data_IF_694112667665
#
_entry.id   IF_694112667665
#
_cell.length_a   1.000
_cell.length_b   1.000
_cell.length_c   1.000
_cell.angle_alpha   90.00
_cell.angle_beta   90.00
_cell.angle_gamma   90.00
#
_symmetry.space_group_name_H-M   'P 1'
#
loop_
_entity.id
_entity.type
_entity.pdbx_description
1 polymer ?
#
# COMPACT_ATOMS: atom_id res chain seq x y z
N UNK A 1 -7.84 15.85 -21.49
CA UNK A 1 -7.17 14.45 -22.32
C UNK A 1 -7.30 12.84 -21.54
N UNK A 2 -7.77 13.42 -20.31
CA UNK A 2 -7.32 11.92 -19.67
C UNK A 2 -9.00 11.38 -18.79
N UNK A 3 -10.22 12.73 -18.89
CA UNK A 3 -11.26 12.42 -18.89
C UNK A 3 -12.30 11.77 -19.84
N UNK A 4 -13.00 10.53 -20.22
CA UNK A 4 -14.02 9.96 -21.27
C UNK A 4 -15.14 10.75 -20.72
N UNK A 5 -15.88 11.12 -21.53
CA UNK A 5 -17.70 10.89 -21.46
C UNK A 5 -18.11 9.42 -21.40
N UNK A 6 -17.63 8.88 -22.04
CA UNK A 6 -18.36 7.72 -21.98
C UNK A 6 -18.33 6.29 -20.89
N UNK A 7 -18.64 5.77 -20.36
CA UNK A 7 -18.97 4.36 -19.02
C UNK A 7 -17.68 3.67 -19.12
N UNK A 8 -16.82 3.52 -18.56
CA UNK A 8 -15.85 2.72 -17.99
C UNK A 8 -16.52 1.21 -17.74
N UNK A 9 -16.27 0.62 -18.42
CA UNK A 9 -16.32 -1.14 -18.05
C UNK A 9 -15.98 -1.90 -16.64
N UNK A 10 -14.20 -1.28 -16.85
CA UNK A 10 -13.60 -1.73 -15.91
C UNK A 10 -12.36 -0.30 -15.54
N UNK A 11 -11.91 -0.54 -14.66
CA UNK A 11 -10.54 0.58 -14.40
C UNK A 11 -9.05 -0.55 -14.09
N UNK A 12 -8.11 -0.08 -14.60
CA UNK A 12 -6.53 -0.79 -13.58
C UNK A 12 -6.13 0.23 -13.07
N UNK A 13 -5.73 0.13 -11.83
CA UNK A 13 -5.20 1.13 -10.89
C UNK A 13 -3.92 0.78 -10.70
N UNK A 14 -2.77 1.08 -11.32
CA UNK A 14 -1.08 1.25 -10.68
C UNK A 14 -1.09 2.04 -9.23
N UNK A 15 -0.39 1.46 -8.27
CA UNK A 15 -0.05 1.91 -7.31
C UNK A 15 1.39 2.21 -7.10
N UNK A 16 2.12 3.31 -7.17
CA UNK A 16 3.81 4.00 -6.76
C UNK A 16 3.54 4.48 -5.36
N UNK A 17 3.91 4.12 -4.36
CA UNK A 17 4.62 4.99 -3.24
C UNK A 17 5.85 4.42 -2.62
N UNK A 18 6.19 5.10 -1.87
CA UNK A 18 7.61 4.87 -1.40
C UNK A 18 7.31 4.14 -0.34
N UNK A 19 8.35 3.23 -0.33
CA UNK A 19 8.38 1.66 0.71
C UNK A 19 8.70 2.29 2.35
N UNK A 20 8.31 1.33 3.00
CA UNK A 20 8.46 1.72 4.64
C UNK A 20 10.00 2.71 4.54
N UNK A 21 10.44 3.64 5.81
CA UNK A 21 11.01 4.40 6.23
C UNK A 21 11.19 4.63 7.44
N UNK A 22 13.00 3.75 8.01
CA UNK A 22 12.73 4.18 9.39
C UNK A 22 14.84 4.68 8.94
N UNK A 23 14.47 6.31 9.87
CA UNK A 23 15.70 6.82 9.47
C UNK A 23 16.83 5.74 10.52
N UNK A 24 16.56 5.48 11.75
CA UNK A 24 17.74 4.07 12.48
C UNK A 24 17.82 3.52 11.58
N UNK A 25 17.42 2.77 10.56
CA UNK A 25 17.98 1.48 9.48
C UNK A 25 19.06 2.71 8.31
N UNK A 26 18.20 3.73 7.71
CA UNK A 26 19.18 4.46 7.00
C UNK A 26 20.11 5.44 7.47
N UNK A 27 20.80 4.77 8.59
CA UNK A 27 21.61 5.22 9.20
C UNK A 27 21.68 7.13 9.45
N UNK A 28 20.62 8.02 9.91
CA UNK A 28 20.18 9.12 10.04
C UNK A 28 19.70 9.17 11.80
N UNK A 29 20.88 9.89 12.35
CA UNK A 29 20.73 9.59 13.48
C UNK A 29 19.88 10.77 14.10
N UNK A 30 18.66 10.92 13.51
CA UNK A 30 17.05 11.69 13.81
C UNK A 30 16.01 11.10 14.10
N UNK A 31 15.51 11.66 14.82
CA UNK A 31 13.87 10.98 15.11
C UNK A 31 13.12 10.43 14.01
N UNK A 32 11.88 10.03 13.31
CA UNK A 32 11.46 10.35 12.28
C UNK A 32 10.02 11.51 12.07
N UNK A 33 10.17 11.87 10.41
CA UNK A 33 9.63 13.46 10.60
C UNK A 33 7.70 12.85 10.47
N UNK A 34 7.07 14.02 10.15
CA UNK A 34 5.60 13.64 10.33
C UNK A 34 5.27 13.19 8.59
N UNK A 35 6.08 13.42 7.84
CA UNK A 35 6.09 12.78 6.46
C UNK A 35 6.60 11.49 6.29
N UNK A 36 7.47 11.05 7.15
CA UNK A 36 7.71 9.65 7.08
C UNK A 36 7.11 8.98 7.89
N UNK A 37 5.96 9.34 8.64
CA UNK A 37 4.80 8.81 9.08
C UNK A 37 3.73 8.88 8.31
N UNK A 38 3.43 9.51 7.07
CA UNK A 38 2.47 9.37 6.31
C UNK A 38 3.05 8.25 5.32
N UNK A 39 3.93 8.06 4.85
CA UNK A 39 4.51 7.44 4.12
C UNK A 39 4.17 5.88 4.66
N UNK A 40 5.16 5.45 5.89
CA UNK A 40 4.56 4.45 6.88
C UNK A 40 3.41 3.93 6.91
N UNK A 41 2.07 5.06 7.14
CA UNK A 41 0.98 4.78 7.15
C UNK A 41 0.38 3.88 6.26
N UNK A 42 0.67 4.66 4.58
CA UNK A 42 0.18 4.53 3.74
C UNK A 42 0.93 2.67 3.75
N UNK A 43 1.94 2.48 4.09
CA UNK A 43 2.55 1.04 3.60
C UNK A 43 2.16 0.38 4.46
N UNK A 44 1.69 0.42 6.01
CA UNK A 44 0.89 -0.62 6.55
C UNK A 44 -0.59 -0.81 5.95
N UNK A 45 -1.25 0.34 5.59
CA UNK A 45 -2.43 -0.11 5.17
C UNK A 45 -2.32 -1.09 3.82
N UNK A 46 -1.40 -0.80 2.73
CA UNK A 46 -1.19 -1.45 1.43
C UNK A 46 -0.71 -3.12 2.40
N UNK A 47 0.62 -3.52 3.20
CA UNK A 47 0.46 -4.49 3.96
C UNK A 47 -0.84 -5.63 4.19
N UNK A 48 -1.50 -4.60 5.25
CA UNK A 48 -2.76 -5.40 5.53
C UNK A 48 -3.44 -5.79 4.73
N UNK A 49 -3.78 -4.88 3.44
CA UNK A 49 -4.69 -5.58 2.48
C UNK A 49 -3.89 -6.44 1.30
N UNK A 50 -2.59 -6.53 1.12
CA UNK A 50 -1.86 -7.72 0.34
C UNK A 50 -2.01 -9.12 1.75
N UNK A 51 -1.74 -8.99 2.87
CA UNK A 51 -1.96 -10.02 3.82
C UNK A 51 -3.08 -10.84 3.63
N UNK A 52 -4.08 -9.69 3.77
CA UNK A 52 -6.04 -10.04 3.76
C UNK A 52 -6.02 -11.36 2.44
N UNK A 53 -5.25 -10.58 1.21
CA UNK A 53 -6.22 -11.36 0.01
C UNK A 53 -5.09 -12.30 -0.34
N UNK A 54 -3.38 -12.22 0.35
CA UNK A 54 -2.94 -13.03 -0.06
C UNK A 54 -2.67 -14.53 0.90
N UNK A 55 -3.29 -13.85 2.16
CA UNK A 55 -3.09 -15.25 3.27
C UNK A 55 -4.66 -15.73 4.11
N UNK A 56 -5.55 -14.36 4.09
CA UNK A 56 -6.67 -14.58 4.79
C UNK A 56 -7.53 -15.51 3.61
N UNK A 57 -7.65 -14.72 2.70
CA UNK A 57 -9.13 -15.03 1.72
C UNK A 57 -8.67 -16.50 1.40
N UNK A 58 -7.48 -16.73 0.82
CA UNK A 58 -6.60 -18.05 0.00
C UNK A 58 -7.00 -19.09 1.32
N UNK A 59 -6.61 -18.60 2.81
CA UNK A 59 -6.91 -19.52 3.40
C UNK A 59 -8.37 -20.14 3.65
N UNK A 60 -9.36 -19.32 3.38
CA UNK A 60 -10.76 -19.56 3.84
C UNK A 60 -11.09 -20.71 2.00
N UNK A 61 -10.92 -20.27 1.45
CA UNK A 61 -11.28 -20.70 -0.26
C UNK A 61 -10.79 -22.30 0.07
N UNK A 62 -9.66 -22.78 0.75
CA UNK A 62 -9.35 -24.00 1.12
C UNK A 62 -9.84 -24.42 2.04
N UNK A 63 -11.11 -23.82 2.57
CA UNK A 63 -11.65 -24.73 3.55
C UNK A 63 -13.25 -25.18 3.09
N UNK A 64 -13.23 -24.37 2.20
CA UNK A 64 -14.66 -24.94 1.07
C UNK A 64 -14.12 -26.13 0.53
#
# INVERSE_FOLDING_TARGET
ALKSSQHSLCSLLIVDTPGFQNPKFAKRDRGATFEELCHNYTQERLQTLFHERTFVQELERYKE
#
